data_IF_317604376848
#
_entry.id   IF_317604376848
#
_cell.length_a   1.000
_cell.length_b   1.000
_cell.length_c   1.000
_cell.angle_alpha   90.00
_cell.angle_beta   90.00
_cell.angle_gamma   90.00
#
_symmetry.space_group_name_H-M   'P 1'
#
loop_
_entity.id
_entity.type
_entity.pdbx_description
1 polymer ?
#
# COMPACT_ATOMS: atom_id res chain seq x y z
N UNK A 1 -15.91 -9.78 0.57
CA UNK A 1 -14.63 -10.59 -0.27
C UNK A 1 -14.03 -9.83 -0.88
N UNK A 2 -12.89 -8.62 -0.59
CA UNK A 2 -12.40 -6.93 -1.06
C UNK A 2 -12.22 -7.23 -2.50
N UNK A 3 -12.99 -6.62 -3.18
CA UNK A 3 -12.44 -6.70 -5.11
C UNK A 3 -11.21 -5.38 -4.88
N UNK A 4 -10.17 -6.06 -5.77
CA UNK A 4 -9.13 -5.17 -6.23
C UNK A 4 -9.47 -4.14 -7.62
N UNK A 5 -9.51 -2.92 -7.68
CA UNK A 5 -10.15 -2.52 -8.81
C UNK A 5 -8.46 -1.85 -9.07
N UNK A 6 -8.63 -1.96 -10.32
CA UNK A 6 -6.93 -0.81 -10.78
C UNK A 6 -7.35 0.79 -10.77
N UNK A 7 -6.36 1.29 -10.22
CA UNK A 7 -6.34 2.89 -9.99
C UNK A 7 -6.40 3.67 -11.29
N UNK A 8 -6.08 2.64 -12.36
CA UNK A 8 -6.03 3.63 -13.93
C UNK A 8 -7.44 3.18 -14.55
N UNK A 9 -8.63 2.65 -13.95
CA UNK A 9 -9.70 2.33 -14.40
C UNK A 9 -10.56 3.21 -13.53
N UNK A 10 -10.33 4.02 -12.32
CA UNK A 10 -10.99 4.50 -11.18
C UNK A 10 -11.04 6.24 -11.53
N UNK A 11 -12.00 7.19 -11.84
CA UNK A 11 -11.42 8.09 -12.20
C UNK A 11 -11.15 9.13 -11.03
N UNK A 12 -11.45 8.42 -9.44
CA UNK A 12 -11.34 9.41 -8.28
C UNK A 12 -10.27 8.83 -8.03
N UNK A 13 -9.30 7.83 -8.46
CA UNK A 13 -8.21 7.17 -7.57
C UNK A 13 -7.38 8.11 -7.44
N UNK A 14 -6.37 8.81 -8.25
CA UNK A 14 -5.22 9.87 -8.46
C UNK A 14 -5.71 10.74 -7.01
N UNK A 15 -6.96 11.39 -7.07
CA UNK A 15 -7.46 11.87 -5.36
C UNK A 15 -7.85 11.53 -4.44
N UNK A 16 -8.31 10.13 -4.81
CA UNK A 16 -8.34 9.32 -3.51
C UNK A 16 -6.59 8.82 -2.80
N UNK A 17 -5.95 8.13 -4.02
CA UNK A 17 -4.27 8.16 -3.54
C UNK A 17 -4.07 9.44 -2.65
N UNK A 18 -3.98 10.37 -3.26
CA UNK A 18 -3.26 11.49 -2.23
C UNK A 18 -4.30 12.05 -1.24
N UNK A 19 -5.67 11.26 -0.90
CA UNK A 19 -5.71 11.75 0.34
C UNK A 19 -5.53 10.57 1.45
N UNK A 20 -5.12 9.50 1.07
CA UNK A 20 -5.27 7.90 1.73
C UNK A 20 -3.12 8.50 2.30
N UNK A 21 -2.45 9.23 1.02
CA UNK A 21 -1.15 9.34 1.61
C UNK A 21 -0.83 10.77 2.51
N UNK A 22 -2.19 11.51 2.81
CA UNK A 22 -2.20 12.29 3.64
C UNK A 22 -2.38 12.35 4.95
N UNK A 23 -3.48 10.63 5.28
CA UNK A 23 -3.56 10.19 6.20
C UNK A 23 -2.36 9.14 6.67
N UNK A 24 -1.35 8.92 6.34
CA UNK A 24 -0.28 8.30 6.61
C UNK A 24 0.78 8.96 7.93
N UNK A 25 0.54 8.34 9.37
CA UNK A 25 1.63 8.90 9.99
C UNK A 25 3.45 8.85 9.62
N UNK A 26 3.84 9.30 10.52
CA UNK A 26 5.56 9.02 10.02
C UNK A 26 5.74 7.66 10.08
N UNK A 27 5.20 6.97 11.31
CA UNK A 27 5.21 6.01 11.10
C UNK A 27 4.91 4.82 9.97
N UNK A 28 4.36 4.89 9.56
CA UNK A 28 3.17 4.47 8.15
C UNK A 28 4.62 4.42 6.88
N UNK A 29 5.23 5.82 7.00
CA UNK A 29 5.98 6.23 6.03
C UNK A 29 7.09 6.00 5.86
N UNK A 30 7.72 5.28 4.58
CA UNK A 30 9.10 5.04 4.29
C UNK A 30 10.00 5.45 3.42
N UNK A 31 9.08 6.12 2.64
CA UNK A 31 9.82 6.86 1.52
C UNK A 31 9.81 8.17 1.29
N UNK A 32 8.83 8.90 2.12
CA UNK A 32 8.31 10.06 2.06
C UNK A 32 8.83 11.22 3.19
N UNK A 33 9.45 12.42 3.15
CA UNK A 33 9.61 12.94 4.24
C UNK A 33 8.73 14.05 4.27
N UNK A 34 8.55 14.62 3.48
CA UNK A 34 7.80 15.76 3.04
C UNK A 34 6.60 15.45 2.15
N UNK A 35 5.10 15.83 2.59
CA UNK A 35 4.14 15.77 1.50
C UNK A 35 4.07 16.32 0.02
N UNK A 36 4.19 15.69 -0.86
CA UNK A 36 4.22 16.29 -2.11
C UNK A 36 3.09 17.04 -2.33
N UNK A 37 3.42 18.13 -3.26
CA UNK A 37 1.91 18.37 -4.16
C UNK A 37 1.05 17.62 -4.66
N UNK A 38 -0.45 18.18 -4.51
CA UNK A 38 -1.21 17.56 -5.94
C UNK A 38 -0.56 17.08 -6.90
N UNK A 39 -0.16 18.38 -7.40
CA UNK A 39 0.59 17.96 -9.09
C UNK A 39 1.75 17.56 -9.08
N UNK A 40 2.56 16.93 -8.08
CA UNK A 40 3.40 16.32 -7.76
C UNK A 40 3.49 14.67 -7.57
N UNK A 41 2.11 14.22 -7.15
CA UNK A 41 1.87 13.61 -6.68
C UNK A 41 0.81 12.78 -7.85
N UNK A 42 -0.31 13.73 -8.99
CA UNK A 42 -0.69 13.31 -10.26
C UNK A 42 0.18 13.37 -11.13
N UNK A 43 1.36 13.28 -11.39
CA UNK A 43 2.80 12.93 -11.83
C UNK A 43 3.17 11.73 -11.79
N UNK A 44 3.23 11.79 -10.40
CA UNK A 44 3.84 10.33 -10.14
C UNK A 44 2.98 9.30 -10.17
N UNK A 45 1.24 9.50 -10.34
CA UNK A 45 0.32 8.89 -10.65
C UNK A 45 0.31 8.34 -11.95
N UNK A 46 0.63 9.09 -13.23
CA UNK A 46 0.31 8.72 -14.50
C UNK A 46 1.71 8.57 -15.14
N UNK A 47 3.14 8.32 -14.20
CA UNK A 47 4.16 7.71 -14.90
C UNK A 47 3.97 6.10 -14.97
N UNK A 48 2.75 5.67 -14.00
CA UNK A 48 2.50 4.24 -13.85
C UNK A 48 3.66 3.62 -13.23
N UNK A 49 4.11 3.98 -11.58
CA UNK A 49 5.13 3.49 -10.85
C UNK A 49 5.37 2.24 -10.36
N UNK A 50 4.25 1.70 -10.43
CA UNK A 50 4.22 0.15 -9.77
C UNK A 50 4.00 -0.25 -11.19
N UNK A 51 4.54 -1.73 -10.48
CA UNK A 51 3.76 -3.17 -11.34
C UNK A 51 2.30 -3.53 -11.35
N UNK A 52 1.62 -3.11 -10.49
CA UNK A 52 0.14 -3.05 -9.78
C UNK A 52 -0.16 -2.03 -8.81
N UNK A 53 -1.29 -1.05 -9.21
CA UNK A 53 -2.29 -0.26 -8.30
C UNK A 53 -3.27 -0.77 -8.09
N UNK A 54 -3.52 -0.85 -6.59
CA UNK A 54 -5.81 -1.28 -6.72
C UNK A 54 -5.99 -0.46 -5.79
N UNK A 55 -7.34 0.05 -5.94
CA UNK A 55 -7.86 0.34 -5.03
C UNK A 55 -8.36 -0.97 -4.22
N UNK A 56 -8.86 -0.52 -3.19
CA UNK A 56 -9.72 -1.88 -1.99
C UNK A 56 -10.85 -1.62 -1.95
N UNK A 57 -12.05 -2.33 -2.79
CA UNK A 57 -13.09 -1.91 -2.55
C UNK A 57 -13.96 -3.57 -1.84
N UNK A 58 -14.80 -2.80 -0.79
CA UNK A 58 -15.85 -3.75 -0.04
C UNK A 58 -17.43 -3.03 -0.32
N UNK A 59 -18.24 -3.64 -1.43
CA UNK A 59 -19.69 -3.35 -1.60
C UNK A 59 -19.35 -2.02 -2.93
N UNK A 60 -20.28 -0.75 -2.48
CA UNK A 60 -19.64 0.47 -3.05
C UNK A 60 -18.35 1.54 -2.16
N UNK A 61 -17.81 1.03 -1.09
CA UNK A 61 -17.18 1.30 -0.33
C UNK A 61 -15.71 1.09 -1.00
N UNK A 62 -14.68 2.15 -1.14
CA UNK A 62 -13.39 2.04 -1.23
C UNK A 62 -12.48 2.21 0.70
N UNK A 63 -12.03 1.06 0.70
CA UNK A 63 -11.60 0.82 2.39
C UNK A 63 -10.34 0.99 2.28
N UNK A 64 -9.16 1.09 1.13
CA UNK A 64 -8.17 0.83 1.23
C UNK A 64 -7.59 1.60 -0.05
N UNK A 65 -5.96 1.12 0.13
CA UNK A 65 -5.41 1.02 -1.35
C UNK A 65 -4.10 0.21 -1.12
N UNK A 66 -3.77 -0.82 -2.47
CA UNK A 66 -2.69 -1.51 -2.50
C UNK A 66 -1.99 -1.45 -3.15
N UNK A 67 -0.41 -1.92 -3.55
CA UNK A 67 0.20 -1.53 -4.84
C UNK A 67 1.52 -2.97 -4.33
N UNK A 68 1.55 -2.99 -6.13
CA UNK A 68 3.21 -4.53 -5.83
C UNK A 68 3.78 -3.69 -6.91
N UNK A 69 5.17 -3.25 -6.19
CA UNK A 69 6.05 -2.67 -7.18
C UNK A 69 6.96 -3.67 -8.32
N UNK A 70 7.71 -3.09 -8.73
CA UNK A 70 8.56 -4.03 -9.61
C UNK A 70 9.47 -4.78 -9.25
N UNK A 71 9.55 -4.89 -7.91
CA UNK A 71 10.47 -5.75 -7.41
C UNK A 71 10.03 -6.62 -6.18
N UNK A 72 8.53 -7.04 -6.61
CA UNK A 72 7.53 -7.25 -6.17
C UNK A 72 7.21 -7.42 -4.67
N UNK A 73 7.46 -5.52 -4.34
CA UNK A 73 6.92 -5.60 -2.91
C UNK A 73 5.81 -5.22 -2.62
N UNK A 74 4.95 -5.67 -1.91
CA UNK A 74 3.56 -5.50 -1.61
C UNK A 74 3.48 -4.05 -0.47
N UNK A 75 2.78 -2.65 -0.66
CA UNK A 75 2.71 -1.95 0.02
C UNK A 75 0.92 -1.95 0.56
N UNK A 76 0.81 -1.59 1.79
CA UNK A 76 -0.98 -1.89 1.39
C UNK A 76 -1.34 -0.20 2.51
N UNK A 77 -2.63 0.11 2.41
CA UNK A 77 -2.65 1.32 3.41
C UNK A 77 -4.62 0.59 2.99
N UNK A 78 -4.99 0.51 4.94
CA UNK A 78 -6.33 0.55 5.08
C UNK A 78 -6.83 2.24 5.92
N UNK A 79 -8.29 2.81 5.64
CA UNK A 79 -8.37 3.69 6.20
C UNK A 79 -8.96 3.56 7.80
N UNK A 80 -8.66 4.35 8.73
CA UNK A 80 -8.60 4.18 10.06
C UNK A 80 -10.14 3.75 10.50
N UNK A 81 -11.21 3.85 9.46
CA UNK A 81 -12.47 3.84 9.85
C UNK A 81 -13.29 2.37 9.41
N UNK A 82 -11.99 1.51 8.12
CA UNK A 82 -12.57 0.06 8.24
C UNK A 82 -11.40 -0.90 8.71
N UNK A 83 -10.68 -0.12 9.70
CA UNK A 83 -9.61 -1.06 10.92
C UNK A 83 -10.09 -2.06 11.32
N UNK A 84 -9.48 -3.74 11.70
CA UNK A 84 -10.29 -4.71 12.24
C UNK A 84 -11.21 -5.59 11.31
N UNK A 85 -11.58 -5.14 10.60
CA UNK A 85 -12.48 -5.97 9.86
C UNK A 85 -12.04 -6.91 8.29
N UNK A 86 -10.56 -7.38 8.73
CA UNK A 86 -9.81 -8.24 7.72
C UNK A 86 -9.57 -7.90 6.25
N UNK A 87 -10.07 -6.47 6.16
CA UNK A 87 -9.79 -6.23 4.72
C UNK A 87 -7.86 -6.04 4.38
N UNK A 88 -7.72 -5.55 5.34
CA UNK A 88 -6.05 -6.02 5.01
C UNK A 88 -5.37 -7.44 4.24
N UNK A 89 -5.62 -8.18 5.36
CA UNK A 89 -5.24 -9.84 4.71
C UNK A 89 -6.35 -10.43 3.81
N UNK A 90 -7.17 -9.56 3.54
CA UNK A 90 -8.17 -10.22 1.87
C UNK A 90 -7.28 -8.95 1.23
N UNK A 91 -6.89 -8.44 1.12
CA UNK A 91 -6.22 -7.35 0.13
C UNK A 91 -4.44 -7.87 -0.15
N UNK A 92 -4.29 -8.23 0.40
CA UNK A 92 -2.67 -9.10 0.04
C UNK A 92 -3.19 -10.51 -0.23
N UNK A 93 -3.81 -11.14 0.37
CA UNK A 93 -3.98 -12.47 -0.13
C UNK A 93 -4.30 -13.07 -1.97
N UNK A 94 -5.28 -11.57 -1.99
CA UNK A 94 -5.91 -11.10 -3.65
C UNK A 94 -4.54 -10.89 -4.56
N UNK A 95 -3.72 -10.00 -4.11
CA UNK A 95 -2.37 -9.92 -4.82
C UNK A 95 -1.88 -11.24 -4.90
N UNK A 96 -1.50 -11.74 -4.05
CA UNK A 96 -0.53 -12.81 -4.04
C UNK A 96 -1.18 -14.04 -4.96
N UNK A 97 -2.50 -13.84 -5.27
CA UNK A 97 -3.30 -14.94 -6.47
C UNK A 97 -3.32 -14.30 -7.54
N UNK A 98 -3.43 -13.54 -7.83
CA UNK A 98 -3.51 -12.36 -9.27
C UNK A 98 -1.82 -12.53 -9.82
N UNK A 99 -0.74 -12.26 -9.01
CA UNK A 99 0.70 -12.29 -9.45
C UNK A 99 1.47 -13.39 -8.92
N UNK A 100 2.36 -13.65 -9.51
CA UNK A 100 3.19 -14.49 -9.71
C UNK A 100 4.23 -13.99 -8.34
N UNK A 101 4.75 -14.81 -7.27
CA UNK A 101 5.35 -14.26 -6.32
C UNK A 101 7.03 -14.87 -6.76
N UNK A 102 8.29 -15.09 -5.85
CA UNK A 102 7.86 -14.43 -4.71
C UNK A 102 7.31 -12.96 -3.94
N UNK A 103 6.99 -12.87 -3.07
CA UNK A 103 6.36 -11.17 -2.29
C UNK A 103 7.34 -10.77 -1.33
N UNK A 104 7.47 -9.47 -1.29
CA UNK A 104 8.16 -8.69 0.07
C UNK A 104 7.22 -7.80 0.22
N UNK A 105 7.68 -7.23 1.90
CA UNK A 105 6.90 -6.22 2.28
C UNK A 105 8.07 -4.87 3.07
N UNK A 106 8.70 -3.78 2.50
CA UNK A 106 9.24 -2.84 3.10
C UNK A 106 8.63 -2.16 4.16
N UNK A 107 8.95 -2.43 5.33
CA UNK A 107 7.61 -1.86 6.40
C UNK A 107 8.92 -0.86 7.42
N UNK A 108 8.58 0.03 7.61
CA UNK A 108 9.23 1.05 8.27
C UNK A 108 9.43 0.34 10.01
N UNK A 109 10.42 0.22 10.51
CA UNK A 109 10.89 -0.20 11.93
C UNK A 109 9.92 0.13 12.85
N UNK A 110 9.42 1.26 13.29
CA UNK A 110 8.60 1.77 14.05
C UNK A 110 7.24 1.67 13.72
N UNK A 111 7.13 0.75 12.26
CA UNK A 111 5.67 0.71 12.39
C UNK A 111 5.46 -0.94 12.89
N UNK A 112 5.06 -1.13 14.15
CA UNK A 112 5.14 -2.42 15.06
C UNK A 112 3.51 -3.03 14.14
N UNK A 113 2.73 -2.39 14.09
CA UNK A 113 1.29 -2.49 13.60
C UNK A 113 1.38 -3.76 12.55
N UNK A 114 2.21 -2.93 11.30
CA UNK A 114 2.07 -3.85 9.56
C UNK A 114 3.63 -4.83 9.89
N UNK A 115 4.71 -4.42 11.07
CA UNK A 115 5.10 -5.63 11.33
C UNK A 115 4.39 -7.32 11.81
N UNK A 116 3.93 -6.78 12.51
CA UNK A 116 2.90 -8.12 13.37
C UNK A 116 1.71 -8.46 12.12
N UNK A 117 1.36 -7.62 11.31
CA UNK A 117 0.20 -8.15 10.42
C UNK A 117 1.43 -9.09 9.56
N UNK A 118 2.22 -8.20 8.56
CA UNK A 118 2.68 -9.16 8.01
C UNK A 118 3.40 -10.76 8.56
N UNK A 119 3.94 -10.94 9.83
CA UNK A 119 4.33 -11.68 10.41
C UNK A 119 3.51 -12.35 10.82
N UNK A 120 2.22 -12.34 10.72
CA UNK A 120 0.94 -12.98 11.33
C UNK A 120 0.53 -13.72 10.01
N UNK A 121 0.78 -13.16 8.75
CA UNK A 121 0.31 -13.97 7.33
C UNK A 121 1.49 -14.84 6.98
N UNK A 122 2.56 -14.73 7.89
CA UNK A 122 3.87 -15.96 8.00
C UNK A 122 5.15 -15.34 6.93
N UNK A 123 5.03 -14.13 6.89
CA UNK A 123 5.99 -13.67 6.97
C UNK A 123 7.20 -13.82 7.30
N UNK A 124 8.28 -14.01 6.82
CA UNK A 124 9.41 -14.31 7.60
C UNK A 124 10.53 -12.30 7.80
N UNK A 125 11.31 -11.99 8.34
CA UNK A 125 12.43 -10.78 8.66
C UNK A 125 13.85 -11.59 7.84
N UNK A 126 14.14 -10.51 6.50
CA UNK A 126 14.96 -11.26 5.67
C UNK A 126 16.52 -10.51 5.56
N UNK A 127 15.63 -9.16 5.69
CA UNK A 127 16.78 -7.70 5.77
C UNK A 127 16.33 -6.29 6.30
N UNK A 128 17.38 -5.76 6.57
CA UNK A 128 16.99 -4.46 6.48
C UNK A 128 17.93 -3.58 5.93
N UNK A 129 17.28 -2.26 5.35
CA UNK A 129 18.03 -1.34 4.82
C UNK A 129 18.33 -0.27 5.53
N UNK A 130 19.60 0.22 5.45
CA UNK A 130 20.15 1.39 6.35
C UNK A 130 20.38 2.78 5.32
N UNK A 131 19.98 3.68 5.73
CA UNK A 131 20.29 5.19 5.08
C UNK A 131 21.68 5.78 5.88
N UNK A 132 22.56 5.87 4.88
CA UNK A 132 23.39 6.70 5.23
C UNK A 132 23.63 7.67 4.74
N UNK A 133 23.87 9.51 6.01
CA UNK A 133 24.15 10.48 5.31
C UNK A 133 23.08 10.76 4.93
N UNK A 134 22.02 10.91 5.85
CA UNK A 134 20.65 11.72 5.95
C UNK A 134 20.43 13.23 6.32
#
# INVERSE_FOLDING_TARGET
MVELVSVYEEAIACRFLYEVLKKRTPEQSISHKKMPSLKEHAAFFHSHPYLAWYLIKEGEDYVGSTYLTKNHEIGIFILNEFHGNGYGDSAVKAIMQLWDGPFYANINPDNVSSIDFFKKLGAKHIQNTYLLND
#
